data_IF_180761837058
#
_entry.id   IF_180761837058
#
_cell.length_a   1.000
_cell.length_b   1.000
_cell.length_c   1.000
_cell.angle_alpha   90.00
_cell.angle_beta   90.00
_cell.angle_gamma   90.00
#
_symmetry.space_group_name_H-M   'P 1'
#
loop_
_entity.id
_entity.type
_entity.pdbx_description
1 polymer ?
#
# COMPACT_ATOMS: atom_id res chain seq x y z
N UNK A 1 31.91 -35.38 -29.60
CA UNK A 1 31.61 -36.47 -29.46
C UNK A 1 30.99 -36.41 -28.63
N UNK A 2 29.41 -36.53 -27.77
CA UNK A 2 28.75 -37.52 -27.74
C UNK A 2 28.70 -38.66 -27.46
N UNK A 3 28.37 -38.63 -26.05
CA UNK A 3 28.02 -40.15 -25.65
C UNK A 3 27.15 -39.92 -24.34
N UNK A 4 25.46 -40.78 -25.04
CA UNK A 4 24.61 -40.78 -23.97
C UNK A 4 24.77 -42.08 -23.70
N UNK A 5 24.58 -42.53 -22.41
CA UNK A 5 23.70 -43.63 -22.01
C UNK A 5 22.67 -43.14 -20.66
N UNK A 6 21.75 -43.72 -20.74
CA UNK A 6 20.67 -43.78 -19.54
C UNK A 6 20.10 -45.32 -19.42
N UNK A 7 20.24 -45.45 -18.32
CA UNK A 7 18.71 -46.55 -17.78
C UNK A 7 18.19 -46.24 -16.70
N UNK A 8 16.83 -47.03 -16.69
CA UNK A 8 15.96 -46.55 -15.51
C UNK A 8 15.46 -48.31 -14.15
N UNK A 9 15.17 -48.27 -13.52
CA UNK A 9 14.09 -48.90 -12.43
C UNK A 9 14.89 -49.64 -11.13
N UNK A 10 14.30 -48.57 -10.30
CA UNK A 10 13.14 -48.75 -9.53
C UNK A 10 12.96 -50.01 -8.69
N UNK A 11 12.45 -49.64 -7.12
CA UNK A 11 11.92 -50.25 -6.10
C UNK A 11 12.67 -51.30 -5.30
N UNK A 12 12.76 -51.50 -4.06
CA UNK A 12 12.30 -52.63 -3.30
C UNK A 12 11.69 -51.91 -1.69
N UNK A 13 10.39 -51.81 -1.38
CA UNK A 13 9.91 -52.43 -0.04
C UNK A 13 10.51 -53.49 0.89
N UNK A 14 10.44 -53.35 2.05
CA UNK A 14 10.73 -54.52 3.24
C UNK A 14 9.74 -54.04 4.40
N UNK A 15 8.56 -54.89 4.84
CA UNK A 15 7.88 -54.67 5.98
C UNK A 15 7.99 -55.84 6.78
N UNK A 16 7.91 -55.93 8.18
CA UNK A 16 7.88 -56.88 9.19
C UNK A 16 7.74 -56.50 10.34
N UNK A 17 6.69 -57.69 11.23
CA UNK A 17 6.05 -57.67 12.05
C UNK A 17 5.68 -58.81 12.47
N UNK A 18 5.38 -59.38 14.04
CA UNK A 18 5.12 -58.94 15.22
C UNK A 18 4.84 -59.71 16.36
N UNK A 19 5.10 -59.49 17.66
CA UNK A 19 4.74 -60.07 18.69
C UNK A 19 4.28 -59.03 19.75
N UNK A 20 3.33 -59.46 20.57
CA UNK A 20 2.58 -58.92 21.31
C UNK A 20 3.24 -59.86 23.07
N UNK A 21 3.06 -60.02 24.26
CA UNK A 21 1.98 -59.52 24.64
C UNK A 21 1.94 -59.22 26.25
N UNK A 22 1.31 -58.42 26.78
CA UNK A 22 0.43 -58.82 28.37
C UNK A 22 0.04 -57.34 29.08
N UNK A 23 -0.52 -56.89 29.94
CA UNK A 23 -1.87 -57.21 30.09
C UNK A 23 -2.42 -56.09 30.64
N UNK A 24 -4.16 -55.48 30.49
CA UNK A 24 -4.62 -54.72 31.69
C UNK A 24 -5.28 -54.90 33.10
N UNK A 25 -5.71 -54.23 33.98
CA UNK A 25 -7.18 -53.43 33.35
C UNK A 25 -7.38 -52.59 33.85
N UNK A 26 -8.29 -51.36 32.77
CA UNK A 26 -9.55 -51.63 32.97
C UNK A 26 -10.45 -50.53 34.10
N UNK A 27 -10.77 -48.96 33.44
CA UNK A 27 -12.10 -48.87 34.14
C UNK A 27 -12.65 -48.28 32.99
N UNK A 28 -13.91 -48.25 32.75
CA UNK A 28 -14.91 -48.01 31.44
C UNK A 28 -15.96 -47.13 31.50
N UNK A 29 -16.48 -46.44 30.53
CA UNK A 29 -17.48 -45.76 30.56
C UNK A 29 -17.70 -45.98 28.51
N UNK A 30 -19.32 -46.52 28.61
CA UNK A 30 -19.77 -47.18 27.20
C UNK A 30 -20.19 -46.25 26.08
N UNK A 31 -20.08 -46.52 24.50
CA UNK A 31 -20.88 -45.66 23.60
C UNK A 31 -22.06 -47.07 23.28
N UNK A 32 -23.15 -46.10 23.16
CA UNK A 32 -24.26 -47.20 22.09
C UNK A 32 -24.28 -46.64 20.84
N UNK A 33 -23.97 -47.53 19.83
CA UNK A 33 -23.96 -47.55 18.38
C UNK A 33 -25.67 -47.50 17.93
N UNK A 34 -26.28 -47.06 17.17
CA UNK A 34 -27.73 -47.56 16.25
C UNK A 34 -27.03 -46.85 14.84
N UNK A 35 -27.12 -47.53 14.19
CA UNK A 35 -26.63 -47.31 12.71
C UNK A 35 -28.13 -47.22 11.85
N UNK A 36 -29.35 -46.07 11.29
CA UNK A 36 -30.15 -46.35 10.21
C UNK A 36 -29.27 -46.43 9.16
N UNK A 37 -29.71 -46.76 7.84
CA UNK A 37 -29.60 -46.78 6.56
C UNK A 37 -29.72 -45.18 5.97
N UNK A 38 -28.95 -44.64 5.37
CA UNK A 38 -28.74 -43.34 3.87
C UNK A 38 -29.29 -43.89 3.13
N UNK A 39 -30.58 -43.37 2.53
CA UNK A 39 -30.61 -43.11 1.29
C UNK A 39 -30.63 -42.06 0.50
N UNK A 40 -29.87 -42.37 -0.86
CA UNK A 40 -29.74 -41.28 -1.26
C UNK A 40 -30.64 -40.08 -1.94
N UNK A 41 -30.45 -38.76 -2.24
CA UNK A 41 -31.84 -37.54 -2.27
C UNK A 41 -31.49 -37.78 -3.88
N UNK A 42 -32.63 -37.48 -4.61
CA UNK A 42 -32.83 -37.07 -6.21
C UNK A 42 -32.25 -36.27 -6.61
N UNK A 43 -31.71 -36.19 -7.98
CA UNK A 43 -30.90 -35.23 -8.28
C UNK A 43 -31.79 -33.95 -9.66
N UNK A 44 -32.72 -33.70 -8.82
CA UNK A 44 -33.72 -32.94 -9.84
C UNK A 44 -34.78 -31.76 -8.67
N UNK A 45 -34.13 -30.31 -9.34
CA UNK A 45 -35.06 -29.27 -8.21
C UNK A 45 -34.78 -29.07 -7.23
N UNK A 46 -33.98 -28.23 -6.77
CA UNK A 46 -33.60 -27.32 -5.98
C UNK A 46 -32.47 -25.85 -6.50
N UNK A 47 -32.91 -25.55 -7.81
CA UNK A 47 -32.53 -23.86 -8.30
C UNK A 47 -33.05 -23.21 -6.99
N UNK A 48 -32.35 -22.67 -6.17
CA UNK A 48 -32.32 -21.48 -4.95
C UNK A 48 -31.08 -20.86 -5.27
N UNK A 49 -31.10 -20.00 -5.38
CA UNK A 49 -30.32 -18.07 -5.13
C UNK A 49 -28.93 -19.05 -4.64
N UNK A 50 -28.14 -19.02 -5.68
CA UNK A 50 -26.69 -18.95 -5.25
C UNK A 50 -26.42 -17.72 -4.76
N UNK A 51 -26.84 -17.07 -3.21
CA UNK A 51 -26.03 -15.86 -3.31
C UNK A 51 -25.19 -15.68 -2.89
N UNK A 52 -24.30 -14.83 -3.28
CA UNK A 52 -23.07 -14.66 -3.28
C UNK A 52 -22.63 -14.17 -1.41
N UNK A 53 -22.78 -14.56 -0.95
CA UNK A 53 -21.78 -13.98 0.20
C UNK A 53 -20.34 -13.92 0.06
N UNK A 54 -20.62 -12.63 0.10
CA UNK A 54 -19.55 -12.26 0.24
C UNK A 54 -18.51 -12.01 1.55
N UNK A 55 -17.37 -13.12 1.51
CA UNK A 55 -17.05 -13.25 2.80
C UNK A 55 -16.41 -11.58 3.26
N UNK A 56 -17.52 -10.65 4.39
CA UNK A 56 -17.07 -9.69 4.65
C UNK A 56 -15.95 -9.77 5.94
N UNK A 57 -15.14 -9.26 6.02
CA UNK A 57 -13.93 -9.00 7.02
C UNK A 57 -14.56 -8.87 8.31
N UNK A 58 -15.32 -10.06 9.15
CA UNK A 58 -15.32 -9.72 10.51
C UNK A 58 -14.60 -9.11 11.38
N UNK A 59 -13.92 -8.73 11.07
CA UNK A 59 -12.78 -8.40 12.10
C UNK A 59 -12.46 -7.10 11.73
N UNK A 60 -11.55 -6.21 12.79
CA UNK A 60 -11.04 -4.87 11.82
C UNK A 60 -9.24 -5.72 11.17
N UNK A 61 -8.28 -5.31 10.44
CA UNK A 61 -6.93 -6.33 10.23
C UNK A 61 -6.03 -5.91 11.00
N UNK A 62 -5.18 -7.50 11.06
CA UNK A 62 -4.95 -7.32 12.24
C UNK A 62 -3.05 -6.79 11.63
N UNK A 63 -2.59 -5.81 12.23
CA UNK A 63 -1.32 -5.56 12.04
C UNK A 63 -0.28 -6.30 13.17
N UNK A 64 0.84 -6.88 12.55
CA UNK A 64 2.04 -7.33 12.53
C UNK A 64 2.87 -6.43 12.71
N UNK A 65 3.97 -6.10 14.36
CA UNK A 65 5.01 -5.28 14.44
C UNK A 65 6.12 -5.42 13.56
N UNK A 66 6.57 -4.78 13.00
CA UNK A 66 7.74 -5.30 12.13
C UNK A 66 9.24 -4.91 12.39
N UNK A 67 9.21 -3.29 12.48
CA UNK A 67 10.59 -2.45 13.56
C UNK A 67 9.79 -1.73 14.70
N UNK A 68 11.43 -1.70 15.61
CA UNK A 68 11.71 -0.34 16.62
C UNK A 68 11.43 0.96 16.13
N UNK A 69 11.26 2.03 16.21
CA UNK A 69 11.55 3.50 16.38
C UNK A 69 11.56 3.78 14.48
N UNK A 70 11.17 3.88 13.97
CA UNK A 70 11.17 3.89 12.59
C UNK A 70 11.80 5.45 12.13
N UNK A 71 12.41 6.39 11.15
CA UNK A 71 12.38 7.44 10.52
C UNK A 71 11.11 6.99 9.30
N UNK A 72 11.66 8.10 7.65
CA UNK A 72 10.85 7.58 7.20
C UNK A 72 10.56 6.51 6.52
N UNK A 73 9.53 5.61 6.49
CA UNK A 73 9.22 4.71 5.70
C UNK A 73 8.44 5.18 4.24
N UNK A 74 8.76 3.97 3.22
CA UNK A 74 8.33 4.49 2.00
C UNK A 74 8.13 2.80 1.21
N UNK A 75 7.09 2.76 0.76
CA UNK A 75 6.73 1.59 0.28
C UNK A 75 6.10 1.22 -1.04
N UNK A 76 7.17 0.30 -1.65
CA UNK A 76 6.23 -0.09 -3.07
C UNK A 76 5.34 -1.27 -3.18
N UNK A 77 5.42 -2.26 -4.46
CA UNK A 77 4.51 -3.43 -3.99
C UNK A 77 4.83 -4.65 -3.10
N UNK A 78 5.98 -4.99 -3.45
CA UNK A 78 6.77 -5.71 -2.88
C UNK A 78 7.86 -5.65 -2.08
N UNK A 79 8.29 -4.22 -1.96
CA UNK A 79 9.33 -3.93 -1.07
C UNK A 79 8.76 -2.69 -0.08
N UNK A 80 9.35 -2.75 1.22
CA UNK A 80 9.25 -1.73 2.13
C UNK A 80 10.93 -1.50 2.49
N UNK A 81 10.96 -0.29 2.72
CA UNK A 81 12.37 0.13 3.22
C UNK A 81 11.53 1.54 4.23
N UNK A 82 13.14 1.44 5.66
CA UNK A 82 12.70 2.22 6.50
C UNK A 82 14.06 3.21 6.75
N UNK A 83 14.19 4.66 7.04
CA UNK A 83 15.40 5.01 6.76
C UNK A 83 15.44 5.19 8.62
N UNK A 84 16.92 4.82 9.26
CA UNK A 84 17.03 4.64 10.62
C UNK A 84 16.87 6.15 11.33
N UNK A 85 16.27 6.60 12.43
CA UNK A 85 15.96 7.71 12.81
C UNK A 85 17.44 8.62 13.28
N UNK A 86 18.02 7.91 13.62
CA UNK A 86 19.14 8.80 14.65
C UNK A 86 20.39 9.22 13.11
N UNK A 87 20.60 8.07 12.42
CA UNK A 87 21.73 8.06 11.07
C UNK A 87 20.78 8.45 9.79
N UNK A 88 19.59 8.47 9.80
CA UNK A 88 19.20 8.51 8.34
C UNK A 88 19.19 7.22 7.32
N UNK A 89 20.35 6.23 7.37
CA UNK A 89 21.00 5.01 6.57
C UNK A 89 18.88 4.46 5.88
N UNK A 90 19.68 4.06 4.92
CA UNK A 90 18.28 2.67 4.10
C UNK A 90 18.30 1.80 4.66
N UNK A 91 16.99 1.00 4.97
CA UNK A 91 17.17 -0.12 5.05
C UNK A 91 15.79 -0.83 4.65
N UNK A 92 16.27 -2.17 4.28
CA UNK A 92 15.03 -2.76 3.03
C UNK A 92 14.57 -4.14 4.04
N UNK A 93 13.28 -4.36 4.38
CA UNK A 93 12.23 -4.99 4.63
C UNK A 93 12.66 -6.77 4.65
N UNK A 94 13.18 -7.64 5.16
CA UNK A 94 13.37 -9.02 4.39
C UNK A 94 12.05 -10.07 4.22
N UNK A 95 10.79 -9.22 4.65
CA UNK A 95 9.61 -10.51 5.11
C UNK A 95 9.69 -10.94 6.33
N UNK A 96 10.69 -10.72 7.07
CA UNK A 96 10.21 -11.42 8.51
C UNK A 96 10.48 -10.34 9.28
N UNK A 97 9.77 -10.14 10.40
CA UNK A 97 9.50 -9.07 11.48
C UNK A 97 10.66 -8.94 12.40
N UNK A 98 11.05 -7.88 12.24
CA UNK A 98 12.64 -7.16 13.08
C UNK A 98 13.64 -7.61 11.85
N UNK A 99 13.49 -8.21 11.05
CA UNK A 99 14.61 -8.65 9.88
C UNK A 99 14.77 -7.45 9.14
N UNK A 100 15.96 -6.70 8.88
CA UNK A 100 15.78 -5.65 8.11
C UNK A 100 17.41 -5.64 7.76
N UNK A 101 17.85 -5.20 6.41
CA UNK A 101 18.90 -5.21 5.77
C UNK A 101 19.63 -3.56 5.08
N UNK A 102 20.66 -3.12 5.44
CA UNK A 102 20.86 -2.03 4.88
C UNK A 102 21.03 -2.26 3.32
N UNK A 103 20.79 -1.02 2.95
CA UNK A 103 21.05 -0.99 1.17
C UNK A 103 21.41 0.77 1.08
N UNK A 104 21.02 1.57 1.72
CA UNK A 104 22.06 2.73 1.24
C UNK A 104 22.37 3.58 2.30
N UNK A 105 23.02 4.58 2.19
CA UNK A 105 23.36 5.93 3.13
C UNK A 105 22.54 7.15 3.10
N UNK A 106 22.35 7.87 4.30
CA UNK A 106 21.13 8.97 4.26
C UNK A 106 21.22 9.71 2.91
N UNK A 107 19.53 10.33 2.53
CA UNK A 107 18.83 10.81 1.38
C UNK A 107 17.95 11.44 2.29
N UNK A 108 17.74 13.11 1.38
CA UNK A 108 16.72 14.19 1.69
C UNK A 108 15.05 13.40 1.43
N UNK A 109 15.04 12.55 0.43
CA UNK A 109 13.78 12.09 0.67
C UNK A 109 13.92 10.77 -0.54
N UNK A 110 13.10 9.83 0.11
CA UNK A 110 12.99 8.46 -0.96
C UNK A 110 12.07 8.44 -1.52
N UNK A 111 12.09 7.56 -2.55
CA UNK A 111 10.23 7.35 -3.66
C UNK A 111 10.38 5.76 -4.03
N UNK A 112 9.46 5.15 -3.99
CA UNK A 112 9.25 4.35 -4.55
C UNK A 112 8.44 4.13 -5.61
N UNK A 113 8.28 3.58 -6.94
CA UNK A 113 6.90 3.84 -7.33
C UNK A 113 6.87 1.88 -7.46
N UNK A 114 5.61 1.84 -7.13
CA UNK A 114 4.44 0.88 -6.74
C UNK A 114 4.45 -0.27 -8.17
N UNK A 115 4.35 0.54 -8.96
CA UNK A 115 4.74 -0.85 -10.31
C UNK A 115 5.10 -1.22 -10.31
N UNK A 116 6.89 -1.38 -10.23
CA UNK A 116 8.00 -1.38 -10.54
C UNK A 116 9.40 -1.59 -9.20
N UNK A 117 8.55 -1.99 -8.39
CA UNK A 117 9.31 -1.28 -7.02
C UNK A 117 10.98 -0.51 -6.95
N UNK A 118 10.84 0.37 -7.92
CA UNK A 118 11.84 0.82 -8.15
C UNK A 118 12.20 2.27 -7.32
N UNK A 119 13.28 1.91 -6.15
CA UNK A 119 13.64 2.99 -5.50
C UNK A 119 14.70 3.83 -6.18
N UNK A 120 14.27 5.61 -5.54
CA UNK A 120 14.86 6.37 -5.84
C UNK A 120 15.35 7.36 -4.72
N UNK A 121 16.53 8.13 -4.79
CA UNK A 121 16.73 8.76 -3.84
C UNK A 121 17.07 10.39 -4.15
N UNK A 122 16.45 11.81 -3.50
CA UNK A 122 17.00 12.83 -3.92
C UNK A 122 18.32 12.88 -2.30
N UNK A 123 19.62 13.07 -3.03
CA UNK A 123 20.59 13.59 -1.75
C UNK A 123 20.45 14.61 -1.07
N UNK A 124 21.24 14.34 -0.01
CA UNK A 124 21.01 15.51 1.40
C UNK A 124 20.95 16.67 1.29
N UNK A 125 22.19 16.86 0.03
CA UNK A 125 22.34 18.64 -0.08
C UNK A 125 21.64 18.99 -1.18
N UNK A 126 20.36 18.37 -2.01
CA UNK A 126 19.59 18.27 -3.05
C UNK A 126 20.52 18.72 -4.53
N UNK A 127 21.44 18.39 -4.61
CA UNK A 127 22.34 18.37 -5.58
C UNK A 127 21.92 17.09 -6.77
N UNK A 128 21.70 15.79 -6.18
CA UNK A 128 21.49 14.77 -7.54
C UNK A 128 20.37 14.26 -6.66
N UNK A 129 19.86 13.50 -8.08
CA UNK A 129 18.74 12.14 -8.25
C UNK A 129 19.54 10.91 -8.50
N UNK A 130 19.20 9.50 -7.46
CA UNK A 130 19.64 8.32 -7.80
C UNK A 130 18.90 7.34 -7.86
N UNK A 131 18.83 6.23 -8.72
CA UNK A 131 18.11 5.22 -9.02
C UNK A 131 18.89 4.09 -7.97
N UNK A 132 18.52 2.94 -7.12
CA UNK A 132 19.09 1.98 -6.62
C UNK A 132 18.77 0.69 -7.80
N UNK A 133 19.78 0.09 -7.45
CA UNK A 133 20.10 -1.07 -9.00
C UNK A 133 19.59 -2.27 -8.57
N UNK A 134 18.92 -2.63 -7.25
CA UNK A 134 18.62 -3.86 -6.14
C UNK A 134 19.69 -4.18 -5.71
N UNK A 135 20.98 -3.73 -5.57
CA UNK A 135 22.43 -4.43 -5.45
C UNK A 135 22.79 -3.57 -3.92
N UNK A 136 23.02 -3.82 -2.86
CA UNK A 136 22.54 -2.77 -1.70
C UNK A 136 24.26 -1.76 -2.18
N UNK A 137 24.20 -0.67 -1.63
CA UNK A 137 25.27 0.38 -1.90
C UNK A 137 25.18 0.57 -3.21
N UNK A 138 24.39 0.34 -4.11
CA UNK A 138 25.03 0.18 -5.89
C UNK A 138 23.53 0.91 -5.93
N UNK A 139 24.19 2.07 -6.76
CA UNK A 139 23.15 3.33 -6.95
C UNK A 139 23.67 3.83 -8.38
N UNK A 140 22.71 4.42 -8.86
CA UNK A 140 23.17 5.21 -10.42
C UNK A 140 22.47 6.42 -10.23
N UNK A 141 23.40 7.83 -10.75
CA UNK A 141 22.80 9.04 -10.63
C UNK A 141 22.37 9.06 -12.32
N UNK A 142 21.20 9.34 -12.00
CA UNK A 142 19.37 9.46 -12.65
C UNK A 142 19.74 11.32 -12.61
N UNK A 143 19.69 12.05 -12.16
CA UNK A 143 19.34 13.47 -12.51
C UNK A 143 20.26 14.74 -11.33
N UNK A 144 20.07 15.51 -11.50
CA UNK A 144 20.75 16.98 -11.08
C UNK A 144 19.97 17.19 -9.94
N UNK A 145 20.26 18.46 -9.80
CA UNK A 145 19.56 19.21 -8.34
C UNK A 145 17.60 19.09 -8.34
N UNK A 146 17.17 19.01 -7.46
CA UNK A 146 15.29 18.91 -7.23
C UNK A 146 15.29 18.99 -5.94
N UNK A 147 14.18 19.95 -5.48
CA UNK A 147 13.43 20.09 -4.54
C UNK A 147 12.81 18.85 -3.71
N UNK A 148 12.15 18.10 -4.50
CA UNK A 148 11.77 17.17 -4.29
C UNK A 148 11.51 16.06 -5.36
N UNK A 149 11.37 14.55 -5.26
CA UNK A 149 10.82 13.79 -6.24
C UNK A 149 10.01 12.77 -5.33
N UNK A 150 8.63 12.37 -6.28
CA UNK A 150 7.71 11.53 -5.98
C UNK A 150 8.12 10.30 -7.25
N UNK A 151 7.32 8.85 -6.73
CA UNK A 151 7.19 7.90 -7.74
C UNK A 151 5.83 7.27 -7.62
N UNK A 152 5.46 6.61 -8.63
CA UNK A 152 4.38 6.54 -8.68
C UNK A 152 3.72 5.87 -9.70
N UNK A 153 2.60 5.00 -10.06
CA UNK A 153 2.47 5.19 -11.68
C UNK A 153 2.63 4.14 -13.11
N UNK A 154 4.32 3.97 -12.30
CA UNK A 154 5.60 3.06 -13.18
C UNK A 154 6.45 4.14 -13.51
N UNK A 155 6.25 5.66 -12.79
CA UNK A 155 7.15 6.68 -13.19
C UNK A 155 7.65 7.45 -12.44
N UNK A 156 8.72 8.43 -12.40
CA UNK A 156 9.50 8.98 -11.16
C UNK A 156 9.16 10.35 -11.87
N UNK A 157 8.94 11.04 -10.82
CA UNK A 157 9.11 13.28 -10.97
C UNK A 157 9.81 13.85 -9.71
N UNK A 158 10.41 14.84 -10.54
CA UNK A 158 11.06 16.10 -9.78
C UNK A 158 10.92 17.42 -9.81
N UNK A 159 10.94 18.03 -9.08
CA UNK A 159 10.54 19.27 -8.87
C UNK A 159 12.07 20.01 -8.93
N UNK A 160 11.95 21.24 -10.01
CA UNK A 160 12.99 22.12 -10.53
C UNK A 160 13.17 23.18 -8.92
N UNK A 161 14.38 23.50 -8.52
CA UNK A 161 14.29 24.13 -7.12
C UNK A 161 14.17 25.76 -7.44
N UNK A 162 14.32 26.37 -8.28
CA UNK A 162 13.96 27.28 -8.62
C UNK A 162 12.57 28.13 -8.66
N UNK A 163 11.69 27.25 -9.61
CA UNK A 163 10.44 27.90 -9.83
C UNK A 163 9.39 27.01 -9.79
N UNK A 164 9.86 25.46 -9.15
CA UNK A 164 9.02 24.50 -8.64
C UNK A 164 8.13 23.77 -10.06
N UNK A 165 8.47 23.85 -11.59
CA UNK A 165 8.29 23.21 -12.36
C UNK A 165 8.59 22.09 -12.20
N UNK A 166 7.60 20.84 -12.81
CA UNK A 166 7.60 19.61 -12.62
C UNK A 166 8.08 18.57 -14.14
N UNK A 167 8.39 17.57 -13.35
CA UNK A 167 9.85 16.76 -14.75
C UNK A 167 9.09 15.59 -14.35
N UNK A 168 9.37 15.10 -15.67
CA UNK A 168 8.90 13.56 -15.73
C UNK A 168 10.49 12.79 -16.04
N UNK A 169 10.80 11.94 -15.54
CA UNK A 169 11.69 10.94 -16.31
C UNK A 169 11.58 10.05 -17.10
N UNK A 170 12.35 10.00 -17.92
CA UNK A 170 12.15 9.11 -19.10
C UNK A 170 12.60 7.67 -19.34
N UNK A 171 13.41 7.67 -18.00
CA UNK A 171 13.88 6.06 -18.15
C UNK A 171 15.41 5.77 -18.07
N UNK A 172 16.47 7.13 -18.86
CA UNK A 172 17.55 7.41 -19.01
C UNK A 172 18.34 7.74 -18.44
N UNK A 173 19.30 8.09 -17.45
CA UNK A 173 19.96 8.89 -16.63
C UNK A 173 20.25 9.91 -17.48
N UNK A 174 19.86 11.47 -16.68
CA UNK A 174 19.44 12.73 -17.41
C UNK A 174 18.21 12.52 -18.71
N UNK A 175 17.81 12.27 -18.59
CA UNK A 175 16.68 12.41 -19.91
C UNK A 175 15.72 12.55 -18.91
N UNK A 176 15.19 13.92 -18.73
CA UNK A 176 13.86 14.70 -17.79
C UNK A 176 13.24 15.47 -19.25
N UNK A 177 11.71 15.08 -18.96
CA UNK A 177 11.24 15.98 -19.53
C UNK A 177 9.90 17.15 -18.94
N UNK A 178 10.11 17.90 -18.59
CA UNK A 178 9.19 19.29 -18.21
C UNK A 178 7.49 19.15 -18.24
N UNK A 179 6.74 18.59 -17.83
CA UNK A 179 5.41 17.92 -18.17
C UNK A 179 4.81 19.41 -17.33
N UNK A 180 5.28 20.01 -16.52
CA UNK A 180 4.21 21.29 -15.69
C UNK A 180 4.67 22.45 -15.16
N UNK A 181 4.22 23.29 -14.40
CA UNK A 181 4.87 24.54 -14.30
C UNK A 181 4.73 24.32 -12.45
N UNK A 182 4.67 25.26 -11.74
CA UNK A 182 5.00 24.99 -10.17
C UNK A 182 3.09 24.68 -9.61
N UNK A 183 3.13 23.47 -8.68
CA UNK A 183 1.83 23.40 -8.00
C UNK A 183 2.25 23.23 -6.57
N UNK A 184 1.35 23.50 -6.08
CA UNK A 184 1.04 23.40 -4.31
C UNK A 184 1.68 22.60 -3.56
N UNK A 185 1.21 21.40 -3.96
CA UNK A 185 1.75 20.14 -3.93
C UNK A 185 1.50 19.00 -5.09
N UNK A 186 2.22 18.01 -4.90
CA UNK A 186 1.71 17.08 -6.14
C UNK A 186 1.26 15.34 -5.19
N UNK A 187 1.12 14.55 -5.82
CA UNK A 187 0.88 13.24 -5.25
C UNK A 187 0.66 12.19 -6.97
N UNK A 188 1.38 11.01 -6.47
CA UNK A 188 1.32 9.95 -7.52
C UNK A 188 1.41 8.61 -6.74
N UNK A 189 0.16 8.19 -7.04
CA UNK A 189 -0.40 6.80 -6.38
C UNK A 189 -0.99 5.33 -6.89
N UNK A 190 -1.38 5.65 -8.09
CA UNK A 190 -2.06 4.56 -9.14
C UNK A 190 -0.83 3.51 -9.88
N UNK A 191 -1.31 3.13 -10.30
CA UNK A 191 -0.82 1.97 -11.19
C UNK A 191 -0.86 2.70 -13.13
N UNK A 192 -1.21 3.61 -13.23
CA UNK A 192 -1.23 4.15 -14.51
C UNK A 192 -0.49 5.70 -15.07
N UNK A 193 0.81 5.76 -14.65
CA UNK A 193 1.77 7.07 -15.10
C UNK A 193 1.07 8.36 -14.60
N UNK A 194 0.28 8.28 -13.81
CA UNK A 194 -0.17 9.50 -13.55
C UNK A 194 0.34 10.84 -12.19
N UNK A 195 0.14 11.95 -12.55
CA UNK A 195 0.68 13.16 -11.18
C UNK A 195 -0.93 13.78 -11.23
N UNK A 196 -0.90 14.25 -10.03
CA UNK A 196 -1.93 14.62 -9.67
C UNK A 196 -1.57 16.21 -8.96
N UNK A 197 -1.99 17.03 -9.08
CA UNK A 197 -1.19 18.30 -8.84
C UNK A 197 -2.42 19.47 -8.27
N UNK A 198 -2.30 20.51 -7.00
CA UNK A 198 -3.03 21.55 -7.09
C UNK A 198 -2.01 22.51 -7.69
N UNK A 199 -3.28 23.83 -8.28
CA UNK A 199 -2.43 25.30 -8.04
C UNK A 199 -1.92 25.78 -6.75
N UNK A 200 -1.01 26.85 -7.46
CA UNK A 200 -0.42 27.46 -6.53
C UNK A 200 -1.12 27.52 -5.42
N UNK A 201 -2.61 28.18 -5.63
CA UNK A 201 -3.62 29.07 -5.09
C UNK A 201 -4.36 28.07 -3.93
N UNK A 202 -4.32 26.50 -4.30
CA UNK A 202 -5.12 25.51 -3.70
C UNK A 202 -6.61 25.27 -3.99
N UNK A 203 -7.24 26.17 -4.76
CA UNK A 203 -8.76 25.73 -5.42
C UNK A 203 -8.95 25.21 -6.51
N UNK A 204 -7.90 24.58 -6.93
CA UNK A 204 -8.17 23.67 -8.65
C UNK A 204 -6.89 22.42 -7.72
N UNK A 205 -7.59 21.11 -8.33
CA UNK A 205 -6.78 19.83 -8.78
C UNK A 205 -7.15 19.68 -10.37
N UNK A 206 -5.41 19.46 -10.50
CA UNK A 206 -5.44 19.01 -11.74
C UNK A 206 -4.86 17.54 -12.18
N UNK A 207 -5.17 16.64 -13.23
CA UNK A 207 -4.14 15.26 -13.39
C UNK A 207 -3.53 15.45 -14.60
N UNK A 208 -2.32 14.98 -14.32
CA UNK A 208 -1.64 14.86 -15.79
C UNK A 208 -2.05 13.09 -15.79
N UNK A 209 -1.43 12.67 -17.26
CA UNK A 209 -0.97 11.18 -17.99
C UNK A 209 -0.75 11.25 -19.04
N UNK A 210 -0.09 10.21 -19.10
CA UNK A 210 0.88 10.12 -20.33
C UNK A 210 -0.15 9.30 -21.28
N UNK A 211 -1.11 8.63 -21.37
CA UNK A 211 -1.77 7.45 -21.68
C UNK A 211 -2.68 8.04 -22.45
N UNK A 212 -3.69 8.65 -21.40
CA UNK A 212 -5.39 8.79 -21.93
C UNK A 212 -5.52 10.14 -22.25
N UNK A 213 -4.64 11.58 -21.22
CA UNK A 213 -4.91 12.74 -21.95
C UNK A 213 -3.51 12.98 -22.85
N UNK A 214 -2.96 12.40 -23.47
CA UNK A 214 -1.77 12.80 -24.52
C UNK A 214 -0.78 13.95 -23.95
N UNK A 215 -0.61 13.78 -22.18
CA UNK A 215 0.99 14.33 -21.95
C UNK A 215 0.29 15.68 -21.51
N UNK A 216 -0.91 16.10 -21.55
CA UNK A 216 -1.99 17.47 -20.97
C UNK A 216 -2.20 17.30 -19.97
N UNK A 217 -2.01 18.55 -18.88
CA UNK A 217 -2.66 18.62 -17.93
C UNK A 217 -4.65 19.17 -17.87
N UNK A 218 -5.28 18.44 -17.04
CA UNK A 218 -6.54 18.82 -17.09
C UNK A 218 -7.19 18.90 -15.79
N UNK A 219 -8.14 19.76 -15.90
CA UNK A 219 -8.55 20.66 -14.37
C UNK A 219 -9.33 19.24 -13.78
N UNK A 220 -9.75 18.47 -12.44
CA UNK A 220 -10.54 17.58 -12.07
C UNK A 220 -11.68 18.05 -11.65
N UNK A 221 -12.64 18.10 -11.39
CA UNK A 221 -14.21 18.63 -10.64
C UNK A 221 -13.84 18.13 -9.18
N UNK A 222 -12.67 19.12 -8.17
CA UNK A 222 -13.07 19.24 -7.05
C UNK A 222 -14.07 19.67 -5.89
N UNK A 223 -14.53 18.94 -4.63
CA UNK A 223 -15.61 19.77 -3.97
C UNK A 223 -15.72 20.97 -3.58
N UNK A 224 -16.67 22.06 -3.95
CA UNK A 224 -16.49 23.89 -4.10
C UNK A 224 -15.56 24.06 -2.50
N UNK A 225 -15.79 23.09 -1.23
CA UNK A 225 -15.58 23.77 -0.27
C UNK A 225 -14.34 22.98 0.47
N UNK A 226 -13.54 21.80 -0.87
CA UNK A 226 -12.15 21.12 -1.09
C UNK A 226 -11.13 23.07 -1.24
N UNK A 227 -11.10 23.79 -0.19
CA UNK A 227 -9.70 24.54 -0.22
C UNK A 227 -8.64 23.18 0.42
N UNK A 228 -7.71 23.10 -0.67
CA UNK A 228 -6.63 22.48 -0.35
C UNK A 228 -5.51 23.36 0.18
N UNK A 229 -5.99 24.21 1.32
CA UNK A 229 -4.65 25.11 1.30
C UNK A 229 -3.85 25.23 2.14
N UNK A 230 -4.84 24.68 3.56
CA UNK A 230 -3.88 24.48 4.86
C UNK A 230 -3.60 23.06 5.16
N UNK A 231 -3.59 22.15 4.36
CA UNK A 231 -2.45 21.03 4.04
C UNK A 231 -0.95 20.19 3.65
N UNK A 232 -0.07 20.09 4.30
CA UNK A 232 1.22 19.51 3.76
C UNK A 232 1.54 18.23 2.83
N UNK A 233 -0.02 18.02 2.73
CA UNK A 233 -0.13 16.67 1.34
C UNK A 233 -1.45 16.27 1.85
N UNK A 234 -2.58 16.94 1.31
CA UNK A 234 -4.38 16.43 1.03
C UNK A 234 -4.15 15.50 0.33
N UNK A 235 -4.20 13.89 0.88
CA UNK A 235 -3.80 13.04 0.37
C UNK A 235 -5.27 12.82 -0.37
N UNK A 236 -5.04 12.81 -1.83
CA UNK A 236 -6.12 11.84 -2.99
C UNK A 236 -5.79 10.83 -2.99
N UNK A 237 -5.97 10.00 -2.37
CA UNK A 237 -5.60 8.49 -2.53
C UNK A 237 -6.71 8.04 -3.46
N UNK A 238 -5.87 7.22 -4.67
CA UNK A 238 -6.87 6.92 -5.66
C UNK A 238 -6.62 4.79 -5.68
N UNK A 239 -8.05 4.32 -5.53
CA UNK A 239 -8.21 3.44 -5.69
C UNK A 239 -7.90 2.60 -7.08
N UNK A 240 -7.70 1.36 -7.17
CA UNK A 240 -7.58 0.85 -8.48
C UNK A 240 -8.85 0.85 -9.40
N UNK A 241 -9.88 1.15 -9.32
CA UNK A 241 -10.95 1.67 -9.92
C UNK A 241 -11.36 2.78 -10.44
N UNK A 242 -10.86 4.40 -9.96
CA UNK A 242 -11.43 5.41 -9.85
C UNK A 242 -12.17 6.04 -8.50
N UNK A 243 -12.24 4.99 -7.57
CA UNK A 243 -12.44 5.62 -6.37
C UNK A 243 -11.23 6.37 -5.54
N UNK A 244 -11.71 7.75 -4.98
CA UNK A 244 -10.95 8.75 -4.61
C UNK A 244 -11.32 9.09 -3.05
N UNK A 245 -10.33 9.29 -2.40
CA UNK A 245 -10.99 9.92 -1.03
C UNK A 245 -9.79 11.02 -0.92
N UNK A 246 -10.26 12.28 -0.12
CA UNK A 246 -9.95 13.80 -0.39
C UNK A 246 -10.08 14.03 1.45
N UNK A 247 -8.71 14.69 2.05
CA UNK A 247 -8.88 15.20 3.38
C UNK A 247 -8.60 16.88 2.84
N UNK A 248 -9.64 17.15 3.45
CA UNK A 248 -9.48 19.07 2.98
C UNK A 248 -9.58 19.99 4.05
N UNK A 249 -9.65 21.30 3.94
CA UNK A 249 -9.61 22.36 5.15
C UNK A 249 -10.69 21.74 6.04
N UNK A 250 -10.10 22.27 7.31
CA UNK A 250 -11.38 21.82 8.67
C UNK A 250 -11.13 20.46 8.69
N UNK A 251 -10.76 19.64 8.02
CA UNK A 251 -9.97 18.18 8.74
C UNK A 251 -11.29 17.11 8.00
N UNK A 252 -12.10 17.97 6.76
CA UNK A 252 -13.33 16.76 6.30
C UNK A 252 -12.93 15.41 5.52
N UNK A 253 -13.50 14.93 5.70
CA UNK A 253 -12.70 13.35 4.52
C UNK A 253 -14.05 13.80 3.26
N UNK A 254 -13.76 13.69 1.96
CA UNK A 254 -14.65 13.17 1.17
C UNK A 254 -14.27 11.91 -0.06
N UNK A 255 -15.02 11.35 -0.55
CA UNK A 255 -14.90 10.08 -1.02
C UNK A 255 -15.90 10.56 -2.33
N UNK A 256 -15.51 9.51 -3.18
CA UNK A 256 -15.98 9.88 -4.62
C UNK A 256 -15.67 8.19 -5.14
N UNK A 257 -17.00 7.52 -5.78
CA UNK A 257 -16.93 6.31 -6.58
C UNK A 257 -16.64 6.43 -8.10
N UNK A 258 -16.65 7.66 -8.40
CA UNK A 258 -15.67 7.85 -9.94
C UNK A 258 -15.60 9.24 -10.29
N UNK A 259 -14.05 9.50 -9.63
CA UNK A 259 -13.70 10.88 -9.69
C UNK A 259 -13.22 10.93 -11.39
N UNK A 260 -13.39 10.23 -12.42
CA UNK A 260 -12.46 9.99 -13.44
C UNK A 260 -13.73 10.71 -14.91
N UNK A 261 -15.14 11.10 -14.34
CA UNK A 261 -16.13 11.16 -14.89
C UNK A 261 -16.85 12.53 -14.25
N UNK A 262 -16.34 13.06 -13.47
CA UNK A 262 -16.41 13.94 -12.27
C UNK A 262 -18.09 13.84 -11.43
N UNK A 263 -17.71 12.65 -10.86
CA UNK A 263 -19.04 12.05 -9.85
C UNK A 263 -18.66 12.67 -8.64
N UNK A 264 -20.00 12.82 -7.81
CA UNK A 264 -20.50 13.46 -6.56
C UNK A 264 -19.20 13.38 -5.35
N UNK A 265 -18.37 14.07 -4.98
CA UNK A 265 -17.99 13.82 -3.76
C UNK A 265 -18.74 13.76 -3.02
N UNK A 266 -18.80 12.86 -1.78
CA UNK A 266 -19.46 12.67 -0.63
C UNK A 266 -18.85 12.78 0.21
N UNK A 267 -19.70 13.70 1.59
CA UNK A 267 -18.65 13.67 2.89
C UNK A 267 -19.14 12.58 3.70
N UNK A 268 -17.85 12.17 4.00
CA UNK A 268 -17.54 10.48 5.03
C UNK A 268 -17.01 10.78 6.06
N UNK A 269 -16.60 11.32 6.30
CA UNK A 269 -15.93 11.93 8.06
C UNK A 269 -15.32 13.55 8.11
N UNK A 270 -14.63 13.70 9.57
CA UNK A 270 -14.07 14.79 9.95
C UNK A 270 -13.46 14.63 10.70
N UNK A 271 -12.78 15.58 11.19
CA UNK A 271 -11.78 15.86 12.27
C UNK A 271 -10.68 15.20 11.95
N UNK A 272 -10.09 14.46 10.66
CA UNK A 272 -8.79 13.42 10.31
C UNK A 272 -7.65 14.13 9.87
N UNK A 273 -6.18 14.41 10.46
CA UNK A 273 -5.46 14.94 9.60
C UNK A 273 -4.68 13.87 9.12
N UNK A 274 -4.62 12.63 8.82
CA UNK A 274 -4.20 11.72 7.86
C UNK A 274 -5.26 11.10 7.16
N UNK A 275 -5.46 10.48 6.45
CA UNK A 275 -6.10 9.27 5.96
C UNK A 275 -5.47 8.75 4.78
N UNK A 276 -5.57 7.17 4.85
CA UNK A 276 -4.87 6.54 3.65
C UNK A 276 -5.77 5.19 3.69
N UNK A 277 -5.76 4.88 1.97
CA UNK A 277 -6.26 3.75 1.70
C UNK A 277 -5.47 2.34 1.66
N UNK A 278 -5.69 1.17 2.38
CA UNK A 278 -4.58 0.11 1.91
C UNK A 278 -5.14 -0.57 0.82
N UNK A 279 -4.39 -1.37 0.40
CA UNK A 279 -5.32 -2.79 -0.20
C UNK A 279 -6.29 -3.50 0.26
N UNK A 280 -7.00 -3.97 -0.51
CA UNK A 280 -8.36 -4.92 0.04
C UNK A 280 -9.42 -3.98 0.66
N UNK A 281 -9.24 -2.45 0.32
CA UNK A 281 -10.61 -1.72 0.65
C UNK A 281 -10.47 -1.40 2.15
N UNK A 282 -9.40 -1.11 2.61
CA UNK A 282 -9.15 -1.00 3.92
C UNK A 282 -8.82 0.67 4.07
N UNK A 283 -9.61 1.56 4.87
CA UNK A 283 -9.19 3.10 4.89
C UNK A 283 -9.22 3.34 6.37
N UNK A 284 -7.95 4.08 6.60
CA UNK A 284 -7.53 4.13 7.97
C UNK A 284 -7.46 5.51 8.40
N UNK A 285 -7.61 6.48 9.28
CA UNK A 285 -7.37 7.62 9.96
C UNK A 285 -7.42 7.96 11.09
N UNK A 286 -6.52 9.28 11.36
CA UNK A 286 -5.68 9.45 12.16
C UNK A 286 -6.96 10.60 12.84
N UNK A 287 -7.05 10.88 14.00
CA UNK A 287 -8.06 11.66 14.85
C UNK A 287 -7.10 13.19 14.29
N UNK A 288 -7.80 14.01 14.75
CA UNK A 288 -7.03 15.67 14.52
C UNK A 288 -6.50 15.56 16.35
N UNK A 289 -7.33 15.32 17.28
CA UNK A 289 -7.42 15.97 18.37
C UNK A 289 -7.07 14.97 19.53
N UNK A 290 -7.28 13.34 19.33
CA UNK A 290 -6.45 12.95 20.05
C UNK A 290 -5.59 11.31 19.43
N UNK A 291 -5.87 11.75 17.90
CA UNK A 291 -4.14 11.38 17.26
C UNK A 291 -4.92 9.27 17.00
N UNK A 292 -6.20 9.33 17.48
CA UNK A 292 -6.44 7.77 17.51
C UNK A 292 -6.69 7.12 16.25
N UNK A 293 -6.96 5.98 15.67
CA UNK A 293 -6.86 5.41 14.67
C UNK A 293 -7.51 5.03 14.18
N UNK A 294 -8.64 5.17 13.56
CA UNK A 294 -9.95 4.99 12.94
C UNK A 294 -9.99 3.89 11.78
N UNK A 295 -10.96 3.02 11.52
CA UNK A 295 -11.01 2.47 10.41
C UNK A 295 -12.63 2.69 9.91
N UNK A 296 -12.22 3.28 8.27
CA UNK A 296 -13.56 3.59 7.69
C UNK A 296 -14.14 2.34 7.34
N UNK A 297 -15.34 1.51 7.96
CA UNK A 297 -16.11 0.27 7.15
C UNK A 297 -17.33 1.11 6.10
N UNK A 298 -17.67 0.79 4.85
CA UNK A 298 -18.54 0.98 4.11
C UNK A 298 -18.89 -0.02 3.54
N UNK A 299 -20.33 -0.09 3.75
CA UNK A 299 -21.50 -1.29 3.56
C UNK A 299 -22.74 -0.40 3.07
N UNK A 300 -23.28 -0.94 1.80
CA UNK A 300 -24.89 -0.59 1.27
C UNK A 300 -24.61 0.96 1.23
N UNK A 301 -23.88 1.49 0.88
CA UNK A 301 -23.92 3.13 0.83
C UNK A 301 -23.27 3.92 2.23
N UNK A 302 -23.69 3.54 3.16
CA UNK A 302 -23.28 3.74 4.90
C UNK A 302 -21.76 3.94 4.81
N UNK A 303 -21.20 4.79 5.51
CA UNK A 303 -20.06 5.25 5.78
C UNK A 303 -20.13 5.38 7.68
N UNK A 304 -19.00 4.71 7.95
CA UNK A 304 -18.78 4.97 10.14
C UNK A 304 -17.46 4.60 9.96
N UNK A 305 -17.03 5.06 10.85
CA UNK A 305 -15.72 5.04 11.98
C UNK A 305 -15.74 4.11 12.58
N UNK A 306 -14.85 3.22 13.24
CA UNK A 306 -14.67 2.12 14.23
C UNK A 306 -13.17 2.25 14.64
N UNK A 307 -13.49 2.80 15.97
CA UNK A 307 -11.95 3.16 16.58
C UNK A 307 -11.36 1.74 16.71
N UNK A 308 -9.43 1.60 16.48
CA UNK A 308 -8.61 0.77 16.48
C UNK A 308 -8.28 0.38 18.03
N UNK A 309 -8.32 1.59 18.68
CA UNK A 309 -7.65 1.78 20.26
C UNK A 309 -5.93 1.42 19.95
N UNK A 310 -5.71 2.55 19.12
CA UNK A 310 -4.25 2.67 18.94
C UNK A 310 -4.19 4.28 18.68
N UNK A 311 -2.75 5.02 19.29
CA UNK A 311 -2.53 6.15 18.34
C UNK A 311 -1.68 5.78 17.48
N UNK A 312 -1.76 7.33 16.47
CA UNK A 312 -0.79 6.72 15.65
C UNK A 312 0.17 9.02 15.15
N UNK A 313 1.15 8.43 14.93
CA UNK A 313 1.94 9.74 13.93
C UNK A 313 1.69 10.25 12.50
N UNK A 314 1.42 9.22 11.96
CA UNK A 314 1.44 8.84 10.73
C UNK A 314 1.21 7.35 10.47
N UNK A 315 -0.09 7.51 8.73
CA UNK A 315 -0.20 6.03 8.22
C UNK A 315 0.79 6.13 6.76
N UNK A 316 0.83 4.80 6.27
CA UNK A 316 1.67 4.67 5.15
C UNK A 316 0.96 3.28 4.93
N UNK A 317 0.64 3.84 3.21
CA UNK A 317 -0.04 2.95 2.57
C UNK A 317 0.42 2.07 0.94
N UNK A 318 0.09 1.54 0.55
CA UNK A 318 0.06 0.98 -1.35
C UNK A 318 -1.27 0.11 -1.57
N UNK A 319 -1.78 -0.13 -2.66
CA UNK A 319 -2.38 -0.84 -2.85
C UNK A 319 -2.49 -2.40 -1.89
N UNK A 320 -2.19 -2.82 -1.78
CA UNK A 320 -1.61 -4.19 -0.96
C UNK A 320 -1.46 -3.92 0.48
N UNK A 321 -1.06 -3.13 1.15
CA UNK A 321 -0.42 -2.77 2.41
C UNK A 321 -0.87 -1.39 3.20
N UNK A 322 -0.89 -1.51 4.30
CA UNK A 322 -1.02 -0.42 4.82
C UNK A 322 -0.22 -0.56 6.70
N UNK A 323 0.19 0.33 6.93
CA UNK A 323 1.19 0.83 7.84
C UNK A 323 0.53 1.29 9.14
N UNK A 324 1.28 1.26 10.07
CA UNK A 324 0.83 2.23 11.14
C UNK A 324 1.84 2.78 11.81
N UNK A 325 2.72 3.74 12.15
CA UNK A 325 3.48 3.91 13.04
C UNK A 325 3.09 5.12 13.87
N UNK A 326 3.44 4.13 15.19
CA UNK A 326 2.44 4.39 17.08
C UNK A 326 3.05 5.86 16.98
N UNK A 327 2.46 6.97 17.90
CA UNK A 327 2.57 7.62 18.52
C UNK A 327 4.00 8.10 19.49
N UNK A 328 3.79 7.19 20.35
CA UNK A 328 4.68 7.53 21.70
C UNK A 328 5.77 6.69 21.22
N UNK A 329 6.29 5.31 20.26
CA UNK A 329 7.02 4.57 20.03
C UNK A 329 8.18 4.89 19.01
N UNK A 330 6.97 4.99 18.02
CA UNK A 330 7.49 5.46 16.34
C UNK A 330 7.62 3.80 16.34
N UNK A 331 7.13 2.92 16.66
CA UNK A 331 7.07 1.14 16.26
C UNK A 331 6.57 1.51 15.30
N UNK A 332 6.65 0.56 13.84
CA UNK A 332 5.73 -0.16 12.74
C UNK A 332 5.10 -1.06 12.81
N UNK A 333 3.47 -0.77 12.54
CA UNK A 333 2.62 -1.74 12.46
C UNK A 333 2.30 -2.07 11.03
N UNK A 334 2.22 -3.29 10.27
CA UNK A 334 1.94 -3.30 9.07
C UNK A 334 0.92 -4.76 8.91
N UNK A 335 -0.39 -3.88 8.37
CA UNK A 335 -1.16 -5.19 7.52
C UNK A 335 -0.71 -5.41 6.31
N UNK A 336 -0.39 -6.86 6.04
CA UNK A 336 -0.23 -7.01 4.67
C UNK A 336 -1.00 -7.84 4.45
N UNK A 337 -2.29 -7.45 2.76
CA UNK A 337 -3.29 -8.11 2.50
C UNK A 337 -2.99 -9.78 2.61
N UNK A 338 -3.89 -10.87 3.20
CA UNK A 338 -4.06 -12.27 3.54
C UNK A 338 -3.80 -12.83 1.90
N UNK A 339 -3.84 -12.32 0.76
CA UNK A 339 -4.14 -12.92 -0.12
C UNK A 339 -2.97 -13.22 -0.81
N UNK A 340 -1.78 -12.92 -0.94
CA UNK A 340 -0.03 -12.78 -1.62
C UNK A 340 0.58 -13.80 -0.44
#
# INVERSE_FOLDING_TARGET
MKNKIVFVILSLIVVFAASASSLSPFSSIHFTSRREPVTMPDPSLELHEKSASILLPDYPPYFEEILYNVGTVVLGHNVLYATDPVYGNLYQYSGIPFHWFQVGTPGKMFAVDYSTDALYALAPDEQSIWQYTGTPFDWIQIGNSSAFILAGGGSLWASGLTYGDIYRYNGEPFDWKRIGGQGKFFVSMDITDRLWGASTDGYSLWEWNSVQKNEEWFQVNSPADCSLTGFKYPVVVTGDFGEGLAVCDYYFVYHTDDWSTGGSWTLVGDNFVDVQYGGGGYVLGIDATDREVYYLYYAQREFSWTRLGMKAEALYSNNEAICIEELDTHNLYCNFNPLT
#
